data_IF_954360559575
#
_entry.id   IF_954360559575
#
_cell.length_a   1.000
_cell.length_b   1.000
_cell.length_c   1.000
_cell.angle_alpha   90.00
_cell.angle_beta   90.00
_cell.angle_gamma   90.00
#
_symmetry.space_group_name_H-M   'P 1'
#
loop_
_entity.id
_entity.type
_entity.pdbx_description
1 polymer ?
#
# COMPACT_ATOMS: atom_id res chain seq x y z
N UNK A 1 7.83 5.61 20.64
CA UNK A 1 7.06 5.47 19.41
C UNK A 1 6.33 6.16 18.85
N UNK A 2 5.68 7.22 18.66
CA UNK A 2 4.48 7.84 17.94
C UNK A 2 3.36 7.23 16.84
N UNK A 3 2.89 6.25 17.72
CA UNK A 3 2.20 5.64 17.02
C UNK A 3 1.45 6.45 15.65
N UNK A 4 1.33 6.51 14.61
CA UNK A 4 0.86 7.01 13.60
C UNK A 4 -0.33 6.42 13.02
N UNK A 5 -1.48 6.59 13.71
CA UNK A 5 -3.09 6.64 12.75
C UNK A 5 -2.47 6.01 11.62
N UNK A 6 -2.95 4.99 11.50
CA UNK A 6 -2.68 3.88 9.72
C UNK A 6 -4.15 4.46 9.39
N UNK A 7 -4.15 5.59 8.57
CA UNK A 7 -5.25 5.60 7.62
C UNK A 7 -5.46 4.45 6.59
N UNK A 8 -6.71 4.38 6.51
CA UNK A 8 -7.18 2.80 5.65
C UNK A 8 -7.31 3.57 4.09
N UNK A 9 -7.00 3.39 3.34
CA UNK A 9 -7.23 3.12 1.78
C UNK A 9 -7.99 3.08 1.03
N UNK A 10 -9.39 2.83 1.23
CA UNK A 10 -10.36 2.40 0.86
C UNK A 10 -11.28 3.01 -0.26
N UNK A 11 -11.00 3.09 -1.76
CA UNK A 11 -11.64 3.53 -2.97
C UNK A 11 -13.35 3.14 -2.74
N UNK A 12 -13.72 3.27 -1.50
CA UNK A 12 -15.44 3.71 -1.30
C UNK A 12 -15.53 5.55 -1.05
N UNK A 13 -15.67 5.65 -2.44
CA UNK A 13 -16.75 7.23 -2.33
C UNK A 13 -15.88 8.30 -1.75
N UNK A 14 -15.13 8.87 -2.28
CA UNK A 14 -15.09 10.27 -1.99
C UNK A 14 -14.41 11.27 -3.47
N UNK A 15 -14.60 11.83 -3.91
CA UNK A 15 -14.53 12.93 -5.79
C UNK A 15 -13.08 13.32 -5.50
N UNK A 16 -11.95 13.04 -4.46
CA UNK A 16 -11.09 13.61 -4.17
C UNK A 16 -9.66 12.87 -5.11
N UNK A 17 -8.65 13.58 -5.85
CA UNK A 17 -7.56 12.79 -6.17
C UNK A 17 -6.78 12.52 -5.20
N UNK A 18 -6.26 11.33 -5.37
CA UNK A 18 -5.47 10.47 -4.72
C UNK A 18 -4.01 11.61 -4.11
N UNK A 19 -3.33 12.39 -4.69
CA UNK A 19 -2.61 13.84 -4.68
C UNK A 19 -3.49 15.06 -3.42
N UNK A 20 -4.12 15.05 -3.44
CA UNK A 20 -4.74 16.01 -2.45
C UNK A 20 -4.70 15.56 -1.22
N UNK A 21 -4.96 14.24 -0.95
CA UNK A 21 -5.30 13.37 0.06
C UNK A 21 -3.72 13.04 0.58
N UNK A 22 -2.58 12.51 -0.40
CA UNK A 22 -1.92 12.60 0.27
C UNK A 22 -0.68 13.56 0.90
N UNK A 23 -1.14 14.69 0.04
CA UNK A 23 -0.69 16.19 0.93
C UNK A 23 -1.49 16.51 2.18
N UNK A 24 -2.52 16.38 2.04
CA UNK A 24 -3.85 16.33 3.48
C UNK A 24 -2.97 15.66 4.65
N UNK A 25 -2.54 14.03 3.97
CA UNK A 25 -2.12 13.38 5.27
C UNK A 25 -0.71 14.15 6.19
N UNK A 26 0.29 14.26 4.55
CA UNK A 26 1.80 15.13 5.49
C UNK A 26 1.09 16.11 5.73
N UNK A 27 0.42 17.24 5.95
CA UNK A 27 0.07 18.02 6.80
C UNK A 27 -0.50 17.80 7.76
N UNK A 28 -1.04 16.71 7.86
CA UNK A 28 -1.54 16.26 9.46
C UNK A 28 -0.62 15.45 10.44
N UNK A 29 0.44 15.53 9.48
CA UNK A 29 1.70 15.00 10.82
C UNK A 29 1.54 13.26 10.62
N UNK A 30 0.60 12.93 9.33
CA UNK A 30 0.74 11.05 9.21
C UNK A 30 1.99 10.64 8.08
N UNK A 31 2.74 10.12 9.11
CA UNK A 31 3.63 9.37 8.71
C UNK A 31 3.44 7.92 8.47
N UNK A 32 2.56 6.72 8.25
CA UNK A 32 2.03 5.59 8.20
C UNK A 32 0.44 5.62 7.35
N UNK A 33 0.48 4.63 6.56
CA UNK A 33 -0.61 4.33 5.73
C UNK A 33 -1.03 2.48 5.44
N UNK A 34 -1.76 2.22 5.71
CA UNK A 34 -2.47 0.99 5.47
C UNK A 34 -2.91 0.56 3.63
N UNK A 35 -2.65 0.03 3.25
CA UNK A 35 -3.25 -0.03 1.58
C UNK A 35 -3.92 -1.89 1.51
N UNK A 36 -5.41 -2.06 1.35
CA UNK A 36 -6.49 -3.17 1.46
C UNK A 36 -6.13 -4.06 -0.20
N UNK A 37 -5.01 -3.23 -0.95
CA UNK A 37 -4.62 -3.78 -1.98
C UNK A 37 -3.09 -3.02 -2.68
N UNK A 38 -2.42 -3.95 -3.65
CA UNK A 38 -1.58 -2.93 -4.15
C UNK A 38 -2.10 -2.00 -5.33
N UNK A 39 -2.99 -0.98 -5.41
CA UNK A 39 -3.60 0.03 -6.43
C UNK A 39 -2.41 1.19 -6.74
N UNK A 40 -2.08 0.79 -7.93
CA UNK A 40 -1.64 1.67 -8.79
C UNK A 40 -1.71 3.23 -8.75
N UNK A 41 -2.90 3.85 -8.67
CA UNK A 41 -2.59 5.15 -8.73
C UNK A 41 -2.37 5.84 -6.93
N UNK A 42 -3.18 5.10 -6.49
CA UNK A 42 -2.74 5.43 -4.93
C UNK A 42 -1.01 5.44 -4.86
N UNK A 43 -0.28 4.31 -4.91
CA UNK A 43 0.62 3.50 -5.13
C UNK A 43 1.78 5.24 -6.04
N UNK A 44 0.94 5.42 -6.99
CA UNK A 44 1.91 6.37 -7.88
C UNK A 44 1.72 7.62 -6.90
N UNK A 45 0.42 7.90 -6.44
CA UNK A 45 0.74 9.61 -5.48
C UNK A 45 1.46 9.47 -4.31
N UNK A 46 1.63 8.62 -3.91
CA UNK A 46 3.18 8.11 -2.64
C UNK A 46 4.00 8.40 -2.79
N UNK A 47 4.43 8.72 -4.11
CA UNK A 47 6.02 8.21 -4.10
C UNK A 47 6.31 9.62 -3.62
N UNK A 48 7.42 9.79 -2.78
CA UNK A 48 8.19 10.18 -2.56
C UNK A 48 7.52 11.54 -1.62
N UNK A 49 6.85 10.75 -1.34
CA UNK A 49 5.49 11.46 0.31
C UNK A 49 6.69 11.23 1.76
N UNK A 50 7.41 10.14 1.84
CA UNK A 50 7.55 10.16 2.93
C UNK A 50 7.02 9.30 3.90
N UNK A 51 5.55 8.74 3.29
CA UNK A 51 4.89 8.32 4.26
C UNK A 51 5.46 6.48 4.02
N UNK A 52 5.44 5.81 4.99
CA UNK A 52 5.17 4.74 5.24
C UNK A 52 4.06 3.51 4.97
N UNK A 53 4.45 2.42 4.24
CA UNK A 53 3.13 1.81 3.39
C UNK A 53 3.43 0.23 4.35
N UNK A 54 2.03 0.13 4.70
CA UNK A 54 1.78 -1.48 4.47
C UNK A 54 0.72 -1.77 3.46
N UNK A 55 0.81 -3.09 2.65
CA UNK A 55 0.42 -2.95 1.91
C UNK A 55 -0.15 -4.88 1.89
N UNK A 56 -1.75 -5.08 2.37
CA UNK A 56 -1.97 -6.09 2.42
C UNK A 56 -2.56 -7.07 1.06
N UNK A 57 -2.37 -8.29 1.19
CA UNK A 57 -2.54 -9.40 0.40
C UNK A 57 -3.65 -9.72 1.07
N UNK A 58 -5.17 -9.06 0.33
CA UNK A 58 -6.46 -9.92 0.67
C UNK A 58 -7.21 -10.94 -0.32
N UNK A 59 -7.72 -12.12 -0.10
CA UNK A 59 -8.55 -12.76 -0.87
C UNK A 59 -7.93 -14.04 -0.73
N UNK A 60 -8.47 -15.01 -0.13
CA UNK A 60 -8.01 -16.78 -0.23
C UNK A 60 -7.58 -17.15 -1.58
N UNK A 61 -8.30 -16.69 -2.89
CA UNK A 61 -8.08 -17.08 -3.97
C UNK A 61 -6.05 -16.33 -4.14
N UNK A 62 -5.63 -15.05 -3.70
CA UNK A 62 -4.76 -14.62 -3.47
C UNK A 62 -3.87 -15.12 -3.23
N UNK A 63 -3.85 -15.32 -2.49
CA UNK A 63 -3.27 -16.00 -0.88
C UNK A 63 -2.59 -17.51 -1.37
N UNK A 64 -3.99 -18.61 -1.73
CA UNK A 64 -3.52 -19.71 -2.25
C UNK A 64 -3.12 -20.16 -3.50
N UNK A 65 -2.72 -18.76 -4.35
CA UNK A 65 -1.92 -18.58 -5.45
C UNK A 65 -0.59 -18.33 -5.09
N UNK A 66 -0.29 -16.91 -4.32
CA UNK A 66 1.01 -16.98 -3.39
C UNK A 66 1.88 -18.16 -3.07
N UNK A 67 0.57 -19.39 -2.12
CA UNK A 67 1.39 -20.54 -1.62
C UNK A 67 1.59 -21.62 -2.79
N UNK A 68 0.84 -21.62 -3.85
CA UNK A 68 0.96 -22.70 -4.71
C UNK A 68 2.58 -22.93 -5.19
N UNK A 69 3.28 -21.46 -5.21
CA UNK A 69 4.44 -21.41 -5.55
C UNK A 69 5.77 -20.42 -5.06
N UNK A 70 7.05 -20.96 -4.87
CA UNK A 70 8.03 -19.39 -4.71
C UNK A 70 8.10 -18.53 -6.06
N UNK A 71 7.58 -18.90 -7.77
CA UNK A 71 7.90 -18.29 -8.44
C UNK A 71 6.40 -17.01 -8.55
N UNK A 72 5.54 -17.86 -8.22
CA UNK A 72 4.23 -16.78 -7.96
C UNK A 72 4.37 -15.88 -6.89
N UNK A 73 5.02 -16.48 -5.77
CA UNK A 73 4.94 -15.04 -4.78
C UNK A 73 6.42 -14.54 -5.20
N UNK A 74 7.47 -14.69 -5.27
CA UNK A 74 8.40 -13.43 -6.25
C UNK A 74 7.98 -12.93 -7.40
N UNK A 75 7.23 -13.18 -8.50
CA UNK A 75 6.33 -12.61 -9.15
C UNK A 75 5.47 -11.46 -8.92
N UNK A 76 4.38 -11.85 -7.41
CA UNK A 76 3.95 -10.38 -7.06
C UNK A 76 4.52 -9.78 -6.91
N UNK A 77 5.90 -10.10 -5.88
CA UNK A 77 6.75 -8.82 -5.08
C UNK A 77 7.04 -8.56 -6.54
N UNK A 78 7.69 -8.78 -7.71
CA UNK A 78 8.36 -7.74 -8.56
C UNK A 78 7.01 -6.65 -8.53
N UNK A 79 5.91 -7.16 -9.51
CA UNK A 79 4.84 -6.40 -9.74
C UNK A 79 4.39 -5.16 -8.78
N UNK A 80 4.25 -5.94 -7.48
CA UNK A 80 3.52 -4.98 -7.12
C UNK A 80 3.96 -4.18 -5.47
N UNK A 81 5.49 -4.56 -5.48
CA UNK A 81 6.62 -4.18 -4.54
C UNK A 81 7.65 -3.26 -5.00
N UNK A 82 8.50 -4.04 -5.75
CA UNK A 82 9.72 -3.48 -6.62
C UNK A 82 9.57 -2.77 -7.86
N UNK A 83 8.04 -2.66 -8.59
CA UNK A 83 7.69 -2.34 -9.61
C UNK A 83 7.91 -0.29 -9.37
N UNK A 84 7.90 -0.36 -8.01
CA UNK A 84 7.44 1.25 -7.24
C UNK A 84 8.67 1.97 -6.89
N UNK A 85 9.52 2.27 -7.30
CA UNK A 85 10.84 2.96 -7.15
C UNK A 85 9.93 4.83 -6.21
N UNK A 86 10.58 5.22 -5.21
CA UNK A 86 10.43 6.18 -4.55
C UNK A 86 9.12 6.12 -3.48
N UNK A 87 8.58 4.59 -3.17
CA UNK A 87 7.68 4.37 -1.88
C UNK A 87 8.74 3.60 -0.97
N UNK A 88 8.03 3.79 0.23
CA UNK A 88 8.96 3.41 1.76
C UNK A 88 7.83 2.50 1.73
N UNK A 89 8.10 1.17 1.33
CA UNK A 89 7.36 -0.01 1.95
C UNK A 89 7.91 -0.81 2.81
N UNK A 90 7.64 -1.00 4.18
CA UNK A 90 7.91 -1.53 5.91
C UNK A 90 7.36 -2.75 5.73
N UNK A 91 5.80 -3.02 5.33
CA UNK A 91 5.53 -4.58 5.62
C UNK A 91 4.47 -5.23 4.49
N UNK A 92 4.43 -6.02 3.92
CA UNK A 92 3.38 -6.93 3.41
C UNK A 92 2.44 -7.36 4.45
N UNK A 93 1.44 -7.57 4.42
CA UNK A 93 0.52 -8.36 5.38
C UNK A 93 -0.44 -9.47 4.29
N UNK A 94 -0.22 -10.57 4.53
CA UNK A 94 -0.67 -12.09 3.90
C UNK A 94 -1.75 -12.53 4.43
N UNK A 95 -2.61 -12.26 4.54
CA UNK A 95 -3.66 -12.74 5.22
C UNK A 95 -4.87 -12.05 6.20
N UNK A 96 -5.73 -11.49 5.55
CA UNK A 96 -6.67 -10.36 6.35
C UNK A 96 -7.91 -10.79 5.66
#
# INVERSE_FOLDING_TARGET
MVAGVCYCYGMVGNNRSDVVQVQLYRSKGITGMRLYSPDAHALSALRNSGISLMIDVRGTDKLSYLDASGSNASGWVRTNVQAYHGLTIKYIDAGN
#
